data_IF_867946915542
#
_entry.id   IF_867946915542
#
_cell.length_a   1.000
_cell.length_b   1.000
_cell.length_c   1.000
_cell.angle_alpha   90.00
_cell.angle_beta   90.00
_cell.angle_gamma   90.00
#
_symmetry.space_group_name_H-M   'P 1'
#
loop_
_entity.id
_entity.type
_entity.pdbx_description
1 polymer ?
#
# COMPACT_ATOMS: atom_id res chain seq x y z
N UNK A 1 17.32 3.17 17.38
CA UNK A 1 16.66 3.77 18.27
C UNK A 1 15.12 3.66 18.22
N UNK A 2 14.94 2.83 19.76
CA UNK A 2 13.86 2.47 20.31
C UNK A 2 12.99 4.21 20.55
N UNK A 3 12.77 5.09 19.74
CA UNK A 3 11.53 6.47 19.63
C UNK A 3 10.86 6.51 20.51
N UNK A 4 9.70 5.11 20.58
CA UNK A 4 8.78 4.86 21.40
C UNK A 4 8.59 3.41 22.46
N UNK A 5 9.69 3.58 23.38
CA UNK A 5 10.56 2.74 24.51
C UNK A 5 8.72 2.97 25.49
N UNK A 6 8.95 1.58 26.20
CA UNK A 6 7.75 1.99 26.66
C UNK A 6 6.40 2.05 26.06
N UNK A 7 5.78 2.84 24.91
CA UNK A 7 4.74 2.80 24.18
C UNK A 7 3.97 1.66 23.88
N UNK A 8 2.50 2.05 23.89
CA UNK A 8 1.71 0.95 23.23
C UNK A 8 0.98 1.85 22.13
N UNK A 9 0.77 0.51 20.93
CA UNK A 9 0.16 0.99 19.93
C UNK A 9 -1.12 0.03 19.33
N UNK A 10 -2.28 -0.13 19.24
CA UNK A 10 -2.85 -0.79 18.69
C UNK A 10 -3.23 -0.50 17.23
N UNK A 11 -3.13 -1.76 16.69
CA UNK A 11 -2.55 -1.41 15.12
C UNK A 11 -3.61 -2.68 14.26
N UNK A 12 -4.60 -2.06 13.73
CA UNK A 12 -5.60 -2.62 12.65
C UNK A 12 -5.45 -2.11 11.42
N UNK A 13 -5.46 -2.81 10.59
CA UNK A 13 -4.46 -2.94 9.23
C UNK A 13 -5.32 -4.87 8.23
N UNK A 14 -5.68 -4.37 7.20
CA UNK A 14 -6.42 -5.47 6.23
C UNK A 14 -4.86 -6.19 5.85
N UNK A 15 -4.99 -7.51 5.66
CA UNK A 15 -4.39 -8.79 5.45
C UNK A 15 -4.19 -8.58 4.10
N UNK A 16 -3.28 -7.67 3.21
CA UNK A 16 -2.94 -7.65 1.90
C UNK A 16 -1.72 -7.97 1.95
N UNK A 17 -1.61 -9.71 1.71
CA UNK A 17 -0.45 -10.30 1.39
C UNK A 17 0.20 -10.28 2.70
N UNK A 18 0.23 -10.17 3.86
CA UNK A 18 1.25 -10.17 4.77
C UNK A 18 1.13 -8.26 5.33
N UNK A 19 0.85 -7.51 4.93
CA UNK A 19 1.40 -6.51 5.61
C UNK A 19 0.84 -5.82 6.99
N UNK A 20 -0.20 -6.83 7.69
CA UNK A 20 -0.06 -6.41 9.10
C UNK A 20 1.28 -7.21 9.90
N UNK A 21 1.60 -7.80 9.40
CA UNK A 21 3.28 -8.22 10.10
C UNK A 21 4.24 -7.37 9.61
N UNK A 22 4.76 -6.93 8.63
CA UNK A 22 5.41 -5.72 8.37
C UNK A 22 5.46 -4.34 8.91
N UNK A 23 3.69 -4.01 9.11
CA UNK A 23 3.79 -2.75 9.98
C UNK A 23 4.11 -3.07 11.29
N UNK A 24 3.86 -4.63 12.33
CA UNK A 24 4.04 -5.01 13.31
C UNK A 24 5.41 -4.69 13.58
N UNK A 25 6.56 -5.48 12.96
CA UNK A 25 7.69 -5.98 12.56
C UNK A 25 8.40 -4.05 12.95
N UNK A 26 8.32 -3.28 12.23
CA UNK A 26 8.50 -1.73 11.78
C UNK A 26 7.63 -0.99 13.14
N UNK A 27 6.89 -1.37 14.08
CA UNK A 27 6.21 -0.29 14.72
C UNK A 27 7.27 -1.11 16.31
N UNK A 28 7.78 -2.12 16.49
CA UNK A 28 8.45 -3.25 17.13
C UNK A 28 9.24 -2.94 17.52
N UNK A 29 10.44 -2.15 15.85
CA UNK A 29 11.55 -1.76 15.90
C UNK A 29 11.86 -0.75 16.58
N UNK A 30 10.29 0.35 16.18
CA UNK A 30 10.87 1.43 17.06
C UNK A 30 10.39 1.89 18.56
N UNK A 31 10.22 0.58 18.91
CA UNK A 31 10.09 -0.01 20.72
C UNK A 31 8.80 -0.04 21.07
N UNK A 32 7.63 -0.07 20.51
CA UNK A 32 6.35 -0.23 20.86
C UNK A 32 5.65 -1.62 21.16
N UNK A 33 4.76 -1.56 21.99
CA UNK A 33 4.10 -2.87 22.09
C UNK A 33 2.89 -2.97 21.82
N UNK A 34 2.81 -3.85 20.88
CA UNK A 34 1.78 -3.53 19.36
C UNK A 34 0.66 -4.78 19.85
N UNK A 35 -0.42 -3.83 19.95
CA UNK A 35 -1.80 -4.56 20.07
C UNK A 35 -2.58 -4.80 18.45
N UNK A 36 -2.35 -6.38 17.81
CA UNK A 36 -2.89 -6.12 16.52
C UNK A 36 -4.51 -6.77 17.06
N UNK A 37 -5.28 -5.80 15.88
CA UNK A 37 -6.64 -6.01 15.50
C UNK A 37 -6.62 -6.35 14.00
N UNK A 38 -7.29 -7.41 13.87
CA UNK A 38 -7.09 -8.16 13.09
C UNK A 38 -8.66 -8.04 12.03
N UNK A 39 -8.34 -7.33 10.61
CA UNK A 39 -9.28 -7.17 9.77
C UNK A 39 -9.69 -8.76 9.50
N UNK A 40 -9.30 -9.85 8.61
CA UNK A 40 -9.64 -10.77 8.34
C UNK A 40 -9.69 -12.04 9.51
N UNK A 41 -10.20 -12.03 10.61
CA UNK A 41 -10.38 -12.64 11.55
C UNK A 41 -11.38 -13.20 11.87
N UNK A 42 -12.16 -14.24 10.41
CA UNK A 42 -12.97 -14.75 9.95
C UNK A 42 -13.03 -15.10 8.93
N UNK A 43 -13.50 -16.61 8.23
CA UNK A 43 -13.86 -17.12 7.07
C UNK A 43 -14.42 -15.95 6.09
N UNK A 44 -14.56 -16.64 4.71
CA UNK A 44 -15.51 -15.85 3.43
C UNK A 44 -16.18 -15.87 3.75
N UNK A 45 -17.08 -14.65 4.54
CA UNK A 45 -18.40 -14.26 4.76
C UNK A 45 -19.39 -13.92 3.49
N UNK A 46 -19.82 -14.26 3.54
CA UNK A 46 -21.15 -13.29 2.80
C UNK A 46 -22.52 -13.25 3.33
N UNK A 47 -22.85 -11.99 3.03
CA UNK A 47 -23.75 -11.72 3.13
C UNK A 47 -25.11 -12.49 2.98
N UNK A 48 -26.14 -12.35 3.69
CA UNK A 48 -27.72 -13.07 3.41
C UNK A 48 -27.96 -12.54 1.98
N UNK A 49 -28.69 -13.15 1.83
CA UNK A 49 -29.72 -13.28 0.54
C UNK A 49 -30.75 -11.83 0.41
N UNK A 50 -31.21 -11.39 2.07
CA UNK A 50 -31.78 -10.41 2.07
C UNK A 50 -31.42 -8.99 1.92
N UNK A 51 -30.08 -8.96 2.57
CA UNK A 51 -29.03 -7.82 2.47
C UNK A 51 -28.47 -7.86 1.06
N UNK A 52 -28.37 -8.66 0.30
CA UNK A 52 -28.07 -8.70 -1.16
C UNK A 52 -29.22 -7.92 -1.92
N UNK A 53 -30.93 -8.22 -1.48
CA UNK A 53 -31.31 -7.86 -2.30
C UNK A 53 -31.73 -6.25 -1.85
N UNK A 54 -31.35 -5.56 0.01
CA UNK A 54 -31.54 -4.38 0.14
C UNK A 54 -30.47 -3.49 -0.60
N UNK A 55 -28.78 -4.25 -0.83
CA UNK A 55 -27.87 -3.94 -1.36
C UNK A 55 -28.64 -3.36 -2.88
N UNK A 56 -29.33 -4.32 -3.45
CA UNK A 56 -29.21 -4.17 -5.40
C UNK A 56 -30.31 -2.72 -5.01
N UNK A 57 -31.55 -2.84 -4.13
CA UNK A 57 -32.16 -1.75 -4.34
C UNK A 57 -31.79 -0.32 -4.22
N UNK A 58 -30.72 -0.36 -2.91
CA UNK A 58 -30.09 0.98 -2.09
C UNK A 58 -29.54 1.51 -3.49
N UNK A 59 -28.28 0.50 -4.44
CA UNK A 59 -27.82 0.57 -5.67
C UNK A 59 -28.48 1.35 -6.75
N UNK A 60 -29.48 1.12 -6.98
CA UNK A 60 -30.74 0.91 -8.12
C UNK A 60 -30.89 3.04 -7.51
N UNK A 61 -31.63 2.65 -6.39
CA UNK A 61 -32.37 3.67 -6.24
C UNK A 61 -32.02 4.83 -5.55
N UNK A 62 -31.20 4.60 -5.01
CA UNK A 62 -30.07 5.58 -3.74
C UNK A 62 -29.09 5.85 -3.93
N UNK A 63 -28.44 5.30 -5.14
CA UNK A 63 -26.97 5.03 -5.58
C UNK A 63 -25.97 5.14 -4.57
N UNK A 64 -26.32 4.01 -3.93
CA UNK A 64 -25.74 4.11 -2.48
C UNK A 64 -24.80 2.49 -2.92
N UNK A 65 -23.61 2.23 -2.82
CA UNK A 65 -22.58 0.90 -3.14
C UNK A 65 -22.32 0.74 -1.72
N UNK A 66 -22.21 1.34 -0.94
CA UNK A 66 -21.28 1.21 0.21
C UNK A 66 -22.12 0.15 1.12
N UNK A 67 -23.44 0.06 1.57
CA UNK A 67 -24.52 -0.83 2.12
C UNK A 67 -23.96 -2.07 2.36
N UNK A 68 -23.37 -2.64 1.30
CA UNK A 68 -22.76 -4.42 1.36
C UNK A 68 -21.49 -4.37 2.22
N UNK A 69 -20.83 -3.64 1.77
CA UNK A 69 -19.10 -3.27 2.10
C UNK A 69 -19.53 -3.21 4.20
N UNK A 70 -20.39 -2.30 4.18
CA UNK A 70 -20.95 -2.45 5.60
C UNK A 70 -22.01 -3.18 6.57
N UNK A 71 -22.26 -4.16 5.61
CA UNK A 71 -22.64 -5.46 6.04
C UNK A 71 -21.54 -6.24 6.77
N UNK A 72 -20.21 -6.23 5.39
CA UNK A 72 -19.71 -7.33 6.03
C UNK A 72 -18.35 -6.54 6.99
N UNK A 73 -17.98 -5.34 7.19
CA UNK A 73 -17.89 -4.49 8.46
C UNK A 73 -18.54 -5.68 9.85
N UNK A 74 -19.23 -4.96 10.36
CA UNK A 74 -20.80 -5.79 11.23
C UNK A 74 -20.46 -7.07 11.49
N UNK A 75 -20.11 -8.00 10.33
CA UNK A 75 -20.33 -9.33 10.45
C UNK A 75 -18.84 -10.07 11.11
N UNK A 76 -17.98 -9.15 10.94
CA UNK A 76 -16.54 -9.22 11.16
C UNK A 76 -15.77 -8.71 12.33
N UNK A 77 -16.92 -7.69 13.39
CA UNK A 77 -16.68 -7.05 14.24
C UNK A 77 -16.67 -7.57 15.82
N UNK A 78 -17.16 -9.42 15.58
CA UNK A 78 -17.35 -9.86 17.44
C UNK A 78 -15.62 -10.13 17.80
N UNK A 79 -14.88 -10.88 16.66
CA UNK A 79 -13.27 -10.78 17.33
C UNK A 79 -12.74 -9.76 17.27
N UNK A 80 -13.26 -9.09 16.79
CA UNK A 80 -12.45 -7.92 16.79
C UNK A 80 -12.55 -6.94 17.94
N UNK A 81 -14.04 -6.73 18.92
CA UNK A 81 -14.25 -6.24 20.12
C UNK A 81 -13.90 -7.31 21.22
N UNK A 82 -13.48 -8.54 21.21
CA UNK A 82 -13.21 -9.65 21.76
C UNK A 82 -11.88 -9.23 22.65
N UNK A 83 -11.37 -9.23 21.00
CA UNK A 83 -9.58 -8.88 21.26
C UNK A 83 -9.23 -7.68 21.95
N UNK A 84 -10.20 -6.13 21.39
CA UNK A 84 -10.04 -4.90 22.30
C UNK A 84 -10.68 -4.69 23.48
N UNK A 85 -11.73 -5.76 23.96
CA UNK A 85 -11.86 -5.68 25.51
C UNK A 85 -10.88 -6.54 26.68
N UNK A 86 -9.53 -6.67 25.89
CA UNK A 86 -8.49 -7.37 26.65
C UNK A 86 -7.55 -6.23 26.56
N UNK A 87 -7.67 -4.90 25.85
CA UNK A 87 -6.73 -3.65 25.74
C UNK A 87 -7.56 -2.50 27.24
N UNK A 88 -6.34 -2.84 28.27
CA UNK A 88 -7.00 -1.84 28.78
C UNK A 88 -7.02 -0.23 28.55
N UNK A 89 -5.84 0.19 28.21
CA UNK A 89 -5.64 1.50 27.12
C UNK A 89 -4.88 1.37 26.77
N UNK A 90 -4.56 2.34 25.42
CA UNK A 90 -3.09 2.02 24.94
C UNK A 90 -2.95 3.55 24.19
N UNK A 91 -1.52 4.17 24.06
CA UNK A 91 -1.08 5.55 23.89
C UNK A 91 -1.77 6.11 22.97
N UNK A 92 -1.47 4.64 21.12
CA UNK A 92 -1.50 4.88 20.16
C UNK A 92 -2.83 4.20 19.55
N UNK A 93 -3.24 4.43 18.40
CA UNK A 93 -4.03 3.80 17.27
C UNK A 93 -3.57 3.79 16.25
N UNK A 94 -3.28 3.16 15.42
CA UNK A 94 -3.04 3.36 14.13
C UNK A 94 -4.08 2.35 13.47
N UNK A 95 -5.37 3.19 12.32
CA UNK A 95 -6.17 1.96 11.29
C UNK A 95 -6.09 2.15 9.67
N UNK A 96 -5.64 1.24 9.52
CA UNK A 96 -5.51 1.44 7.73
C UNK A 96 -6.19 0.93 7.29
N UNK A 97 -7.07 1.90 6.20
CA UNK A 97 -8.56 1.42 5.70
C UNK A 97 -9.59 1.20 6.80
N UNK A 98 -9.73 2.02 7.24
CA UNK A 98 -11.01 2.61 8.78
C UNK A 98 -12.18 2.16 7.87
N UNK A 99 -12.41 2.25 6.24
CA UNK A 99 -13.74 1.58 5.85
C UNK A 99 -13.96 0.39 5.43
N UNK A 100 -12.97 -0.41 6.25
CA UNK A 100 -13.05 -1.66 6.47
C UNK A 100 -13.44 -2.17 7.77
N UNK A 101 -14.01 -1.59 8.85
CA UNK A 101 -14.03 -1.83 10.39
C UNK A 101 -15.46 -1.16 10.66
N UNK A 102 -16.07 -2.05 11.83
CA UNK A 102 -17.21 -1.19 11.57
C UNK A 102 -17.57 -0.10 12.68
N UNK A 103 -18.89 0.59 12.60
CA UNK A 103 -17.97 1.46 13.51
C UNK A 103 -17.75 1.61 15.15
N UNK A 104 -18.55 -0.12 15.66
CA UNK A 104 -18.57 -0.49 16.65
C UNK A 104 -17.04 -0.61 17.15
N UNK A 105 -16.21 -1.03 16.48
CA UNK A 105 -14.88 -1.28 16.44
C UNK A 105 -14.03 0.15 16.38
N UNK A 106 -14.67 0.75 15.25
CA UNK A 106 -14.12 2.29 15.46
C UNK A 106 -14.13 3.08 16.57
N UNK A 107 -15.33 2.91 17.02
CA UNK A 107 -15.51 3.62 18.57
C UNK A 107 -14.37 2.50 19.53
N UNK A 108 -14.85 1.89 19.58
CA UNK A 108 -13.73 0.86 20.74
C UNK A 108 -12.17 0.97 21.00
N UNK A 109 -11.73 1.34 19.43
CA UNK A 109 -10.52 1.97 19.10
C UNK A 109 -10.23 3.23 19.73
N UNK A 110 -11.44 3.77 19.01
CA UNK A 110 -10.97 5.38 20.07
C UNK A 110 -11.16 5.77 21.45
N UNK A 111 -12.07 4.70 21.84
CA UNK A 111 -12.16 4.65 23.77
C UNK A 111 -10.80 4.47 24.68
N UNK A 112 -10.03 3.44 23.46
CA UNK A 112 -8.84 2.67 24.21
C UNK A 112 -7.68 3.41 23.71
N UNK A 113 -7.25 3.80 22.84
CA UNK A 113 -6.07 5.01 22.89
C UNK A 113 -6.90 6.69 23.01
N UNK A 114 -5.34 6.94 23.65
CA UNK A 114 -5.04 8.27 23.85
C UNK A 114 -5.25 8.93 23.11
N UNK A 115 -4.33 8.91 21.68
CA UNK A 115 -4.70 9.17 20.32
C UNK A 115 -4.66 8.02 19.11
N UNK A 116 -5.73 8.63 18.23
CA UNK A 116 -6.06 7.38 17.34
C UNK A 116 -5.73 8.18 15.87
N UNK A 117 -5.08 7.57 15.08
CA UNK A 117 -5.03 7.87 13.85
C UNK A 117 -5.73 6.69 12.62
N UNK A 118 -6.24 7.24 11.58
CA UNK A 118 -6.26 6.90 10.39
C UNK A 118 -5.59 7.31 8.97
N UNK A 119 -5.71 5.82 8.14
CA UNK A 119 -5.02 6.23 6.55
C UNK A 119 -5.49 5.49 5.84
N UNK A 120 -6.31 6.29 5.11
CA UNK A 120 -7.03 5.98 3.86
C UNK A 120 -6.27 5.47 2.56
N UNK A 121 -5.77 4.08 2.15
CA UNK A 121 -4.75 4.38 1.00
C UNK A 121 -5.60 4.58 -0.30
N UNK A 122 -7.05 4.27 -0.47
CA UNK A 122 -7.37 4.38 -1.84
C UNK A 122 -8.97 5.51 -1.37
N UNK A 123 -9.04 6.17 -3.04
CA UNK A 123 -9.31 7.18 -2.90
C UNK A 123 -10.86 7.05 -2.38
N UNK A 124 -11.45 8.18 -1.60
CA UNK A 124 -12.46 8.31 -0.78
C UNK A 124 -13.94 8.37 -1.60
N UNK A 125 -13.65 8.79 -2.73
CA UNK A 125 -14.38 8.93 -3.92
C UNK A 125 -14.93 7.14 -4.40
N UNK A 126 -14.41 6.75 -4.10
CA UNK A 126 -14.36 4.86 -4.73
C UNK A 126 -14.57 4.02 -3.24
N UNK A 127 -14.67 4.47 -2.17
CA UNK A 127 -14.26 4.10 -0.98
C UNK A 127 -15.31 5.17 0.15
N UNK A 128 -16.95 5.17 -0.43
CA UNK A 128 -17.41 6.47 0.12
C UNK A 128 -17.58 6.08 1.93
N UNK A 129 -17.68 5.22 2.66
CA UNK A 129 -17.32 4.52 3.77
C UNK A 129 -16.24 5.46 4.68
N UNK A 130 -15.25 5.66 3.98
CA UNK A 130 -13.64 6.31 4.64
C UNK A 130 -14.66 7.49 5.34
N UNK A 131 -15.13 8.41 4.51
CA UNK A 131 -16.10 9.65 4.62
C UNK A 131 -16.67 9.88 6.05
N UNK A 132 -17.78 8.66 5.89
CA UNK A 132 -18.45 8.90 7.27
C UNK A 132 -17.74 8.16 8.67
N UNK A 133 -16.50 7.39 8.24
CA UNK A 133 -15.40 7.13 9.51
C UNK A 133 -14.50 8.10 10.41
N UNK A 134 -14.12 9.43 9.68
CA UNK A 134 -13.38 10.53 9.80
C UNK A 134 -13.48 10.80 11.30
N UNK A 135 -15.22 11.14 11.95
CA UNK A 135 -15.18 11.51 13.19
C UNK A 135 -14.75 10.38 14.26
N UNK A 136 -13.94 9.32 13.89
CA UNK A 136 -13.74 8.33 14.63
C UNK A 136 -11.96 8.42 15.22
N UNK A 137 -11.29 9.41 14.71
CA UNK A 137 -10.02 10.12 14.93
C UNK A 137 -9.76 11.09 15.27
N UNK A 138 -8.63 11.43 15.42
CA UNK A 138 -7.79 12.29 16.09
C UNK A 138 -7.54 13.07 14.91
N UNK A 139 -6.99 12.00 14.11
CA UNK A 139 -6.02 12.60 12.72
C UNK A 139 -6.51 11.34 11.68
N UNK A 140 -6.90 11.95 10.69
CA UNK A 140 -7.38 11.07 9.60
C UNK A 140 -6.65 11.49 8.22
N UNK A 141 -5.84 10.54 7.53
CA UNK A 141 -5.20 10.45 6.43
C UNK A 141 -5.72 10.02 5.43
N UNK A 142 -5.69 11.02 4.26
CA UNK A 142 -5.84 10.54 3.05
C UNK A 142 -4.59 10.18 1.93
N UNK A 143 -4.71 9.40 1.25
CA UNK A 143 -3.59 8.93 0.02
C UNK A 143 -3.56 9.74 -1.19
N UNK A 144 -4.81 9.94 -1.80
CA UNK A 144 -5.36 10.76 -2.90
C UNK A 144 -4.90 11.72 -2.49
N UNK A 145 -4.26 12.72 -2.96
CA UNK A 145 -4.19 14.38 -2.30
C UNK A 145 -5.81 15.38 -2.54
N UNK A 146 -6.32 14.70 -3.69
CA UNK A 146 -7.15 15.35 -4.57
C UNK A 146 -8.26 15.08 -3.03
N UNK A 147 -8.36 13.94 -2.63
CA UNK A 147 -9.52 13.91 -1.47
C UNK A 147 -9.45 14.98 0.50
N UNK A 148 -8.20 15.60 0.05
CA UNK A 148 -7.98 16.59 1.44
C UNK A 148 -8.53 17.79 0.73
N UNK A 149 -8.49 17.87 -0.46
CA UNK A 149 -10.00 19.61 -0.84
C UNK A 149 -10.94 19.66 -0.82
N UNK A 150 -11.53 17.79 -0.68
CA UNK A 150 -12.68 17.79 -0.75
C UNK A 150 -13.24 16.98 0.35
N UNK A 151 -12.91 16.75 1.38
CA UNK A 151 -13.40 16.01 2.44
C UNK A 151 -13.01 17.27 3.62
N UNK A 152 -13.63 16.98 4.29
CA UNK A 152 -13.77 18.10 5.70
C UNK A 152 -12.47 16.83 7.12
N UNK A 153 -12.03 17.36 7.73
CA UNK A 153 -11.26 16.43 8.72
C UNK A 153 -10.03 15.40 8.20
N UNK A 154 -9.84 15.47 6.92
CA UNK A 154 -8.55 14.86 6.76
C UNK A 154 -7.01 15.69 6.07
N UNK A 155 -6.27 15.32 6.01
CA UNK A 155 -4.93 15.58 5.96
C UNK A 155 -4.12 14.52 4.50
N UNK A 156 -3.58 15.29 3.35
CA UNK A 156 -3.12 14.22 2.47
C UNK A 156 -1.66 13.95 3.23
N UNK A 157 -1.56 12.50 3.00
CA UNK A 157 0.41 11.81 3.05
C UNK A 157 0.70 10.72 1.96
N UNK A 158 1.46 10.93 1.66
CA UNK A 158 2.35 10.23 0.78
C UNK A 158 2.34 8.45 1.53
N UNK A 159 2.38 7.35 0.98
CA UNK A 159 2.78 6.05 0.87
C UNK A 159 4.63 5.94 1.60
N UNK A 160 5.08 5.02 2.07
CA UNK A 160 6.51 4.84 2.50
C UNK A 160 7.34 3.32 2.52
N UNK A 161 8.05 3.65 2.49
CA UNK A 161 9.05 2.28 2.51
C UNK A 161 9.27 1.74 3.91
N UNK A 162 9.07 0.30 4.44
CA UNK A 162 9.44 -0.25 5.87
C UNK A 162 11.34 -0.26 5.83
N UNK A 163 11.32 0.64 6.86
CA UNK A 163 12.88 0.52 7.35
C UNK A 163 13.53 -0.43 8.48
N UNK A 164 12.80 -1.71 8.48
CA UNK A 164 12.72 -2.60 9.52
C UNK A 164 13.91 -3.77 8.34
N UNK A 165 14.21 -3.97 7.16
CA UNK A 165 15.10 -4.72 6.79
C UNK A 165 16.06 -4.17 7.01
N UNK A 166 17.83 -5.46 7.03
CA UNK A 166 18.77 -4.96 6.61
C UNK A 166 19.00 -4.29 5.77
N UNK A 167 19.83 -3.29 6.02
CA UNK A 167 20.55 -2.26 5.13
C UNK A 167 21.45 -3.24 3.86
N UNK A 168 21.88 -3.68 4.22
CA UNK A 168 22.68 -4.67 2.80
C UNK A 168 21.86 -5.33 2.25
N UNK A 169 21.43 -6.02 0.72
CA UNK A 169 21.57 -6.64 0.09
C UNK A 169 22.12 -7.42 -0.93
N UNK A 170 22.10 -8.47 -0.95
CA UNK A 170 22.87 -9.61 -2.64
C UNK A 170 22.11 -9.06 -3.54
N UNK A 171 22.82 -8.88 -4.79
CA UNK A 171 21.65 -8.00 -5.81
C UNK A 171 21.82 -9.57 -6.38
N UNK A 172 20.69 -9.76 -7.02
CA UNK A 172 20.42 -11.00 -7.59
C UNK A 172 19.60 -11.01 -9.06
N UNK A 173 18.74 -9.57 -9.00
CA UNK A 173 18.26 -9.53 -10.51
C UNK A 173 18.14 -8.24 -10.74
N UNK A 174 18.62 -7.98 -12.20
CA UNK A 174 18.82 -6.15 -12.52
C UNK A 174 17.06 -5.92 -12.50
N UNK A 175 15.86 -6.35 -12.55
CA UNK A 175 14.84 -5.50 -12.95
C UNK A 175 13.70 -6.47 -11.98
N UNK A 176 13.04 -5.73 -11.06
CA UNK A 176 11.87 -6.57 -10.19
C UNK A 176 10.58 -5.95 -10.61
N UNK A 177 9.67 -6.45 -10.67
CA UNK A 177 8.32 -6.40 -10.17
C UNK A 177 7.50 -7.33 -9.76
N UNK A 178 6.35 -7.02 -9.25
CA UNK A 178 5.51 -7.55 -8.58
C UNK A 178 3.69 -6.74 -8.38
N UNK A 179 3.21 -7.49 -9.45
CA UNK A 179 1.88 -7.03 -9.29
C UNK A 179 0.51 -7.92 -9.76
N UNK A 180 -1.03 -7.68 -9.40
CA UNK A 180 -1.89 -8.47 -9.66
C UNK A 180 -2.37 -7.98 -11.55
N UNK A 181 -2.57 -9.05 -12.10
CA UNK A 181 -3.14 -8.72 -13.27
C UNK A 181 -4.07 -7.44 -13.54
N UNK A 182 -4.08 -6.97 -14.15
CA UNK A 182 -4.74 -5.60 -15.03
C UNK A 182 -4.82 -4.94 -16.50
N UNK A 183 -6.16 -5.19 -16.79
CA UNK A 183 -6.16 -4.92 -18.14
C UNK A 183 -5.48 -3.97 -19.19
N UNK A 184 -5.61 -2.98 -18.03
CA UNK A 184 -5.35 -1.04 -18.35
C UNK A 184 -3.71 -0.72 -18.63
N UNK A 185 -3.02 -1.91 -18.05
CA UNK A 185 -1.49 -1.80 -17.44
C UNK A 185 -0.37 -3.23 -17.97
N UNK A 186 -1.54 -4.71 -18.19
CA UNK A 186 -0.41 -5.15 -18.92
C UNK A 186 0.05 -4.92 -20.24
N UNK A 187 -0.72 -4.33 -20.96
CA UNK A 187 0.17 -3.86 -22.21
C UNK A 187 1.29 -3.19 -22.07
N UNK A 188 1.70 -2.43 -21.51
CA UNK A 188 2.51 -1.52 -20.97
C UNK A 188 3.69 -2.29 -20.19
N UNK A 189 3.28 -3.18 -19.37
CA UNK A 189 4.40 -4.26 -18.66
C UNK A 189 5.27 -5.12 -19.69
N UNK A 190 3.91 -5.57 -20.37
CA UNK A 190 4.50 -6.72 -21.51
C UNK A 190 5.64 -5.99 -22.24
N UNK A 191 5.41 -4.70 -22.73
CA UNK A 191 6.41 -4.10 -23.62
C UNK A 191 7.40 -3.51 -22.99
N UNK A 192 7.54 -3.02 -22.08
CA UNK A 192 8.72 -2.71 -21.40
C UNK A 192 9.46 -4.30 -20.95
N UNK A 193 8.92 -5.42 -20.55
CA UNK A 193 9.76 -6.72 -20.53
C UNK A 193 10.68 -6.71 -21.52
N UNK A 194 9.84 -6.91 -22.79
CA UNK A 194 10.17 -7.28 -23.54
C UNK A 194 11.16 -6.02 -24.02
N UNK A 195 11.57 -5.19 -23.77
CA UNK A 195 12.78 -4.39 -24.27
C UNK A 195 13.79 -4.56 -23.29
N UNK A 196 13.86 -4.25 -21.56
CA UNK A 196 14.77 -4.93 -20.76
C UNK A 196 15.23 -6.08 -21.59
N UNK A 197 14.41 -7.25 -21.58
CA UNK A 197 14.99 -8.36 -22.13
C UNK A 197 15.90 -8.89 -23.15
N UNK A 198 15.56 -7.58 -24.34
CA UNK A 198 16.10 -7.52 -25.47
C UNK A 198 17.45 -6.98 -25.15
N UNK A 199 17.81 -5.91 -23.98
CA UNK A 199 18.98 -5.11 -23.62
C UNK A 199 19.95 -6.23 -22.15
N UNK A 200 19.31 -7.35 -22.53
CA UNK A 200 20.14 -8.65 -22.10
C UNK A 200 20.12 -8.50 -20.58
N UNK A 201 18.89 -7.33 -19.80
CA UNK A 201 18.54 -7.77 -18.57
C UNK A 201 18.26 -9.15 -17.98
N UNK A 202 18.64 -9.42 -16.78
CA UNK A 202 17.81 -10.88 -15.78
C UNK A 202 16.69 -10.14 -15.40
N UNK A 203 15.40 -10.06 -15.94
CA UNK A 203 14.22 -9.72 -15.12
C UNK A 203 13.12 -10.58 -14.29
N UNK A 204 13.21 -10.07 -13.32
CA UNK A 204 12.03 -11.04 -12.33
C UNK A 204 10.51 -9.99 -12.37
N UNK A 205 9.66 -10.35 -13.35
CA UNK A 205 8.71 -9.74 -13.33
C UNK A 205 7.42 -10.91 -13.35
N UNK A 206 6.49 -10.20 -12.01
CA UNK A 206 5.61 -11.50 -11.31
C UNK A 206 4.25 -10.63 -11.50
N UNK A 207 3.49 -11.46 -12.31
CA UNK A 207 2.01 -11.12 -12.60
C UNK A 207 1.06 -12.18 -11.63
N UNK A 208 0.22 -11.40 -10.48
CA UNK A 208 -0.87 -12.85 -9.72
C UNK A 208 -1.70 -12.61 -10.83
N UNK A 209 -2.37 -14.02 -11.34
CA UNK A 209 -3.52 -13.90 -12.15
C UNK A 209 -4.82 -14.98 -11.72
N UNK A 210 -6.20 -14.70 -11.70
CA UNK A 210 -7.26 -15.59 -11.14
C UNK A 210 -7.57 -16.11 -12.89
N UNK A 211 -7.36 -15.79 -14.14
CA UNK A 211 -8.31 -16.20 -14.96
C UNK A 211 -7.26 -16.55 -16.04
N UNK A 212 -7.17 -17.67 -16.70
CA UNK A 212 -5.96 -17.86 -17.82
C UNK A 212 -6.12 -17.47 -19.10
N UNK A 213 -7.69 -17.45 -19.36
CA UNK A 213 -7.85 -16.53 -20.39
C UNK A 213 -7.38 -15.38 -20.57
N UNK A 214 -7.46 -14.58 -19.51
CA UNK A 214 -7.22 -13.21 -19.65
C UNK A 214 -5.66 -12.94 -19.98
N UNK A 215 -4.60 -14.28 -19.92
CA UNK A 215 -3.22 -14.01 -19.73
C UNK A 215 -2.49 -14.82 -20.61
N UNK A 216 -3.75 -15.53 -21.81
CA UNK A 216 -2.79 -16.43 -22.61
C UNK A 216 -2.44 -15.56 -23.92
N UNK A 217 -3.02 -14.40 -24.34
CA UNK A 217 -2.43 -13.62 -25.25
C UNK A 217 -0.80 -12.84 -24.99
N UNK A 218 -0.44 -13.08 -23.37
CA UNK A 218 0.94 -12.40 -22.90
C UNK A 218 1.68 -13.55 -22.66
N UNK A 219 1.56 -14.99 -22.57
CA UNK A 219 2.48 -15.74 -21.87
C UNK A 219 3.68 -15.93 -23.20
N UNK A 220 3.67 -15.23 -24.50
CA UNK A 220 5.01 -14.65 -25.58
C UNK A 220 5.73 -13.92 -24.62
N UNK A 221 5.23 -13.14 -23.78
CA UNK A 221 6.32 -12.14 -23.32
C UNK A 221 6.93 -12.58 -21.75
N UNK A 222 8.19 -11.94 -21.92
CA UNK A 222 9.17 -12.35 -20.03
C UNK A 222 8.46 -12.31 -19.07
N UNK A 223 7.36 -12.58 -18.51
CA UNK A 223 6.64 -12.37 -17.49
C UNK A 223 5.86 -13.60 -16.60
N UNK A 224 6.65 -14.01 -15.46
CA UNK A 224 6.01 -14.85 -14.76
C UNK A 224 4.78 -14.70 -14.57
N UNK A 225 3.51 -15.54 -14.70
CA UNK A 225 2.11 -15.68 -14.08
C UNK A 225 2.00 -16.59 -13.38
N UNK A 226 1.92 -16.10 -11.97
CA UNK A 226 1.83 -16.85 -10.81
C UNK A 226 0.29 -17.04 -10.07
N UNK A 227 -0.09 -18.12 -9.79
CA UNK A 227 -1.29 -18.41 -9.01
C UNK A 227 -1.34 -17.43 -7.53
N UNK A 228 -0.19 -17.69 -6.85
CA UNK A 228 0.18 -17.70 -5.69
C UNK A 228 1.12 -16.28 -5.76
N UNK A 229 0.72 -14.80 -4.91
CA UNK A 229 1.14 -13.59 -5.09
C UNK A 229 2.52 -13.54 -3.78
N UNK A 230 3.98 -13.21 -3.76
CA UNK A 230 4.44 -13.05 -2.84
C UNK A 230 3.26 -12.34 -1.57
N UNK A 231 4.09 -12.48 -0.43
CA UNK A 231 3.98 -11.54 0.93
C UNK A 231 4.81 -10.33 0.40
N UNK A 232 4.51 -9.21 1.52
CA UNK A 232 4.72 -7.73 0.88
C UNK A 232 5.92 -7.74 1.64
N UNK A 233 6.43 -8.57 2.38
CA UNK A 233 7.79 -8.88 2.87
C UNK A 233 8.95 -9.47 1.83
N UNK A 234 8.63 -10.62 1.55
CA UNK A 234 9.17 -11.16 0.44
C UNK A 234 9.97 -10.40 -1.26
N UNK A 235 8.67 -9.20 -1.04
CA UNK A 235 8.35 -8.72 -2.43
C UNK A 235 9.36 -7.25 -2.04
N UNK A 236 9.60 -6.87 -0.55
CA UNK A 236 10.92 -5.67 -0.43
C UNK A 236 11.70 -6.68 -0.30
N UNK A 237 12.19 -8.28 0.12
CA UNK A 237 13.40 -8.67 -0.11
C UNK A 237 13.86 -8.37 -1.55
N UNK A 238 12.82 -8.82 -2.62
CA UNK A 238 13.12 -9.36 -3.83
C UNK A 238 13.28 -7.53 -4.29
N UNK A 239 12.80 -6.56 -3.86
CA UNK A 239 12.97 -5.24 -4.38
C UNK A 239 14.32 -4.62 -3.81
N UNK A 240 15.03 -5.07 -2.30
CA UNK A 240 16.34 -4.77 -2.13
C UNK A 240 17.24 -5.44 -3.07
N UNK A 241 16.90 -7.07 -3.35
CA UNK A 241 17.80 -7.51 -4.38
C UNK A 241 17.57 -7.33 -5.73
N UNK A 242 17.30 -6.11 -5.75
CA UNK A 242 17.46 -5.62 -7.75
C UNK A 242 18.24 -4.57 -7.61
N UNK A 243 18.44 -4.23 -8.50
CA UNK A 243 19.08 -3.17 -9.19
C UNK A 243 18.31 -1.55 -9.36
N UNK A 244 16.99 -2.50 -10.24
CA UNK A 244 15.89 -1.31 -10.58
C UNK A 244 14.75 -2.33 -10.39
N UNK A 245 13.59 -1.41 -10.06
CA UNK A 245 12.30 -1.48 -9.73
C UNK A 245 11.34 -0.61 -10.90
N UNK A 246 10.60 -1.91 -11.06
CA UNK A 246 9.77 -1.42 -12.11
C UNK A 246 8.55 -0.94 -11.18
N UNK A 247 8.10 -0.07 -12.06
CA UNK A 247 6.02 0.46 -10.97
C UNK A 247 5.27 1.24 -12.58
N UNK A 248 4.20 0.59 -12.75
CA UNK A 248 3.44 0.84 -13.46
C UNK A 248 2.15 1.23 -13.17
N UNK A 249 1.72 2.16 -13.20
CA UNK A 249 0.74 3.02 -12.44
C UNK A 249 -0.75 2.21 -12.72
N UNK A 250 -1.58 2.40 -11.34
CA UNK A 250 -3.13 1.32 -11.22
C UNK A 250 -3.84 2.92 -11.64
N UNK A 251 -4.40 3.50 -12.67
CA UNK A 251 -4.89 4.61 -13.37
C UNK A 251 -6.17 4.77 -12.22
N UNK A 252 -6.53 4.41 -11.16
CA UNK A 252 -7.68 4.11 -10.36
C UNK A 252 -7.20 5.09 -9.35
N UNK A 253 -6.26 5.63 -9.08
CA UNK A 253 -5.90 6.42 -7.88
C UNK A 253 -4.47 7.37 -8.19
N UNK A 254 -4.92 8.87 -7.66
CA UNK A 254 -4.00 9.70 -7.85
C UNK A 254 -2.84 9.70 -6.86
N UNK A 255 -1.74 9.21 -7.15
CA UNK A 255 -0.42 9.32 -6.29
C UNK A 255 0.72 7.99 -6.65
N UNK A 256 1.89 8.04 -6.02
CA UNK A 256 2.76 7.16 -5.88
C UNK A 256 2.51 5.95 -5.15
N UNK A 257 2.77 4.84 -6.06
CA UNK A 257 2.99 3.16 -5.20
C UNK A 257 3.86 3.01 -3.96
N UNK A 258 3.70 2.26 -3.27
CA UNK A 258 5.04 2.08 -2.69
C UNK A 258 6.03 1.68 -3.16
N UNK A 259 5.93 1.54 -4.80
CA UNK A 259 7.36 0.39 -5.16
C UNK A 259 8.30 1.79 -5.54
N UNK A 260 7.31 2.85 -5.69
CA UNK A 260 8.51 4.25 -6.14
C UNK A 260 9.32 4.64 -4.79
N UNK A 261 8.64 4.68 -3.54
CA UNK A 261 9.11 4.82 -1.94
C UNK A 261 10.14 3.91 -1.70
N UNK A 262 9.85 2.74 -2.11
CA UNK A 262 11.01 1.46 -1.58
C UNK A 262 12.29 1.73 -2.95
N UNK A 263 12.01 1.64 -3.58
CA UNK A 263 13.28 1.98 -5.09
C UNK A 263 14.28 3.59 -4.46
N UNK A 264 13.34 4.57 -3.83
CA UNK A 264 14.27 5.65 -3.30
C UNK A 264 14.68 5.33 -2.40
N UNK A 265 13.79 4.33 -1.09
CA UNK A 265 14.52 3.86 -0.24
C UNK A 265 15.71 3.16 -0.01
N UNK A 266 15.65 1.83 -0.85
CA UNK A 266 16.32 1.33 -1.03
C UNK A 266 17.47 1.48 -1.99
N UNK A 267 17.60 2.74 -2.75
CA UNK A 267 18.89 3.20 -3.34
C UNK A 267 18.67 2.07 -4.48
N UNK A 268 17.29 1.65 -4.93
CA UNK A 268 17.21 1.24 -6.74
C UNK A 268 16.88 2.80 -7.39
N UNK A 269 17.40 1.85 -8.91
CA UNK A 269 16.60 2.46 -9.46
C UNK A 269 15.29 2.57 -10.06
N UNK A 270 14.74 3.30 -10.34
CA UNK A 270 12.98 3.56 -10.59
C UNK A 270 13.05 3.26 -12.03
N UNK A 271 12.41 2.62 -12.61
CA UNK A 271 11.30 2.55 -14.06
C UNK A 271 10.20 2.93 -13.62
N UNK A 272 9.48 3.74 -14.04
CA UNK A 272 8.20 4.06 -14.41
C UNK A 272 6.99 4.57 -15.02
N UNK A 273 6.12 4.53 -15.26
CA UNK A 273 4.77 5.19 -16.16
C UNK A 273 4.38 6.72 -15.38
N UNK A 274 4.22 6.84 -14.28
CA UNK A 274 3.82 7.63 -13.24
C UNK A 274 4.49 9.03 -13.20
N UNK A 275 4.00 9.91 -13.81
CA UNK A 275 4.54 11.04 -14.09
C UNK A 275 4.92 11.96 -12.86
N UNK A 276 3.62 11.37 -11.82
CA UNK A 276 3.64 12.00 -10.17
C UNK A 276 5.13 12.18 -9.88
N UNK A 277 6.04 11.52 -9.86
CA UNK A 277 7.23 10.94 -9.60
C UNK A 277 7.91 12.49 -9.75
N UNK A 278 7.99 13.29 -10.67
CA UNK A 278 7.85 14.97 -10.96
C UNK A 278 7.88 15.70 -9.38
N UNK A 279 6.77 15.63 -8.96
CA UNK A 279 6.54 16.56 -8.17
C UNK A 279 6.97 16.43 -6.90
N UNK A 280 7.96 14.96 -6.67
CA UNK A 280 8.90 14.65 -5.15
C UNK A 280 9.96 15.05 -5.07
N UNK A 281 10.67 15.67 -3.86
CA UNK A 281 11.73 16.12 -3.77
C UNK A 281 13.04 15.40 -4.08
N UNK A 282 12.55 13.69 -3.83
CA UNK A 282 13.50 12.74 -4.33
C UNK A 282 13.87 12.61 -5.82
N UNK A 283 13.14 13.17 -6.42
CA UNK A 283 13.06 13.06 -8.11
C UNK A 283 14.64 13.55 -8.47
N UNK A 284 15.22 12.44 -9.25
CA UNK A 284 16.61 12.86 -9.94
C UNK A 284 16.24 11.99 -11.35
N UNK A 285 16.83 12.28 -12.35
CA UNK A 285 16.31 11.86 -13.82
C UNK A 285 17.65 11.05 -14.26
N UNK A 286 18.19 10.19 -13.18
CA UNK A 286 19.71 9.61 -13.04
C UNK A 286 19.52 8.31 -12.37
N UNK A 287 18.01 8.50 -11.60
CA UNK A 287 17.55 7.94 -10.77
C UNK A 287 16.31 6.91 -11.21
N UNK A 288 15.61 7.86 -11.70
CA UNK A 288 14.43 7.95 -12.03
C UNK A 288 13.76 7.55 -13.79
N UNK A 289 13.47 6.46 -14.72
CA UNK A 289 13.45 6.88 -16.00
C UNK A 289 11.79 6.48 -16.00
N UNK A 290 11.17 7.69 -16.76
CA UNK A 290 9.81 8.25 -16.79
C UNK A 290 9.99 7.69 -18.65
N UNK A 291 8.96 6.16 -18.23
CA UNK A 291 8.33 5.43 -19.83
C UNK A 291 8.04 6.63 -20.30
N UNK A 292 8.24 6.91 -21.62
CA UNK A 292 7.78 7.90 -23.03
C UNK A 292 8.29 9.08 -22.64
N UNK A 293 8.74 9.73 -21.26
CA UNK A 293 8.96 11.03 -21.01
C UNK A 293 10.71 11.54 -20.87
N UNK A 294 11.46 10.61 -20.33
CA UNK A 294 12.38 10.83 -20.34
C UNK A 294 13.06 11.70 -20.69
N UNK A 295 14.13 12.41 -20.87
CA UNK A 295 14.91 13.03 -21.94
C UNK A 295 16.38 12.15 -22.45
N UNK A 296 16.61 11.13 -21.77
CA UNK A 296 17.69 10.33 -21.72
C UNK A 296 16.80 8.61 -22.48
N UNK A 297 17.43 8.00 -23.26
CA UNK A 297 17.25 7.00 -24.03
C UNK A 297 17.00 5.56 -22.52
N UNK A 298 16.59 4.65 -22.67
CA UNK A 298 16.60 3.50 -21.89
C UNK A 298 18.40 3.25 -21.38
N UNK A 299 19.45 2.77 -22.50
CA UNK A 299 20.18 2.39 -22.48
C UNK A 299 20.71 3.20 -21.48
N UNK A 300 21.18 4.58 -21.88
CA UNK A 300 21.73 5.05 -21.48
C UNK A 300 21.38 5.53 -19.56
N UNK A 301 20.18 5.43 -19.96
CA UNK A 301 19.39 5.69 -18.15
C UNK A 301 20.32 4.04 -17.63
N UNK A 302 20.05 3.22 -17.94
CA UNK A 302 21.06 1.82 -17.92
C UNK A 302 22.30 2.20 -17.15
N UNK A 303 23.29 2.41 -17.99
CA UNK A 303 24.55 2.70 -17.80
C UNK A 303 24.65 3.42 -16.83
N UNK A 304 24.00 4.23 -16.09
CA UNK A 304 24.52 5.42 -15.36
C UNK A 304 24.45 5.03 -14.16
N UNK A 305 26.02 5.08 -12.87
CA UNK A 305 25.19 4.75 -11.31
C UNK A 305 24.18 4.96 -10.88
N UNK A 306 23.75 4.80 -9.93
CA UNK A 306 22.76 5.45 -8.99
C UNK A 306 23.28 6.56 -8.05
N UNK A 307 22.38 7.62 -8.49
CA UNK A 307 22.92 8.77 -7.79
C UNK A 307 22.67 9.04 -6.49
N UNK A 308 23.20 9.16 -5.23
CA UNK A 308 23.12 8.76 -4.02
C UNK A 308 21.97 10.41 -3.88
N UNK A 309 20.92 10.12 -3.68
CA UNK A 309 19.96 11.32 -3.11
C UNK A 309 20.52 11.69 -2.10
N UNK A 310 20.55 12.80 -1.42
CA UNK A 310 20.68 13.38 -0.08
C UNK A 310 19.33 13.32 0.63
N UNK A 311 19.33 13.30 1.74
CA UNK A 311 18.36 12.75 2.76
C UNK A 311 17.17 13.27 2.86
N UNK A 312 16.56 13.06 1.43
CA UNK A 312 15.09 13.40 1.91
C UNK A 312 14.78 12.07 1.28
N UNK A 313 14.93 10.88 0.71
CA UNK A 313 14.71 9.25 0.80
C UNK A 313 13.84 9.23 2.08
N UNK A 314 15.11 9.49 3.41
CA UNK A 314 14.67 9.30 4.91
C UNK A 314 13.22 9.65 5.30
N UNK A 315 13.08 10.89 4.68
CA UNK A 315 11.79 11.30 4.90
C UNK A 315 10.76 10.64 4.88
N UNK A 316 10.58 9.51 4.03
CA UNK A 316 9.31 8.65 3.49
C UNK A 316 10.00 7.02 3.78
N UNK A 317 10.26 6.86 4.48
CA UNK A 317 10.64 5.78 5.68
C UNK A 317 9.28 5.74 6.68
N UNK A 318 8.78 4.45 6.86
CA UNK A 318 7.83 3.73 7.74
C UNK A 318 8.55 4.73 9.41
N UNK A 319 9.81 4.76 9.60
CA UNK A 319 9.78 5.78 10.80
C UNK A 319 9.55 6.93 10.72
N UNK A 320 9.80 7.74 9.38
CA UNK A 320 9.46 9.22 9.31
C UNK A 320 8.01 9.36 9.45
N UNK A 321 7.65 8.60 8.48
CA UNK A 321 6.06 8.83 8.27
C UNK A 321 5.18 8.34 9.74
N UNK A 322 5.36 7.14 10.65
CA UNK A 322 4.56 6.78 11.67
C UNK A 322 4.87 8.73 12.56
N UNK A 323 6.25 8.76 12.72
CA UNK A 323 6.65 10.14 13.27
C UNK A 323 5.97 11.35 13.30
N UNK A 324 5.85 11.57 11.87
CA UNK A 324 4.44 12.60 11.57
C UNK A 324 3.13 12.21 11.91
N UNK A 325 2.54 11.17 11.84
CA UNK A 325 1.19 10.54 11.78
C UNK A 325 0.45 10.71 13.43
N UNK A 326 1.50 10.66 14.16
CA UNK A 326 1.56 10.14 15.77
C UNK A 326 1.42 11.33 16.47
N UNK A 327 2.09 12.64 15.80
CA UNK A 327 2.19 13.79 16.10
C UNK A 327 1.08 14.90 16.44
#
# INVERSE_FOLDING_TARGET
MELYKNKTIILAVPDHFGLPVCFRKNLELLGFTVYSVPHDASKKIRISHINSFIHFLKKIFLKDKSYKTEKLTVLKEKPQLEILSNIRQSDFALVIRPDLFSESVLKEIKNKSKFSVAYQWDGMKRFPLAETRVQFFDRFFVFDKNDEEKYQGVEFTTNFYFDYLPEFSIIKQDVFFVGTFMKDRIEDIAFIASELQHLGLNININIVYNNEKKIEKYRKYPINFIKKGLTFEESMIECKSSEIVLDVENKIHAGLSFRAFEAVGYKRKLITNNKLVKEFDFYNERNIYIINESSMSLEQFLEEPYCEINSTASNYSFTAWITKTLT
#
